data_IF_608861641131
#
_entry.id   IF_608861641131
#
_cell.length_a   1.000
_cell.length_b   1.000
_cell.length_c   1.000
_cell.angle_alpha   90.00
_cell.angle_beta   90.00
_cell.angle_gamma   90.00
#
_symmetry.space_group_name_H-M   'P 1'
#
loop_
_entity.id
_entity.type
_entity.pdbx_description
1 polymer ?
#
# COMPACT_ATOMS: atom_id res chain seq x y z
N UNK A 1 -28.92 16.34 21.30
CA UNK A 1 -28.35 15.89 20.24
C UNK A 1 -28.84 14.02 19.78
N UNK A 2 -30.30 14.67 18.83
CA UNK A 2 -31.26 13.01 18.72
C UNK A 2 -30.96 12.69 16.88
N UNK A 3 -29.65 11.93 16.85
CA UNK A 3 -29.76 11.97 15.22
C UNK A 3 -29.91 10.46 14.95
N UNK A 4 -29.99 9.89 16.31
CA UNK A 4 -30.37 8.27 16.01
C UNK A 4 -31.83 7.50 15.35
N UNK A 5 -32.85 8.75 15.84
CA UNK A 5 -34.24 8.47 14.79
C UNK A 5 -34.66 8.40 13.55
N UNK A 6 -33.75 9.74 13.33
CA UNK A 6 -34.01 9.81 11.81
C UNK A 6 -32.93 8.26 11.12
N UNK A 7 -32.35 7.66 11.57
CA UNK A 7 -31.50 6.65 10.67
C UNK A 7 -32.47 5.59 10.55
N UNK A 8 -32.75 5.06 11.89
CA UNK A 8 -33.87 4.34 12.03
C UNK A 8 -35.23 4.53 11.40
N UNK A 9 -35.66 5.37 10.91
CA UNK A 9 -36.64 5.59 9.98
C UNK A 9 -36.72 5.41 8.98
N UNK A 10 -35.04 5.72 8.35
CA UNK A 10 -34.81 5.14 7.01
C UNK A 10 -34.80 3.61 6.82
N UNK A 11 -33.80 3.40 7.76
CA UNK A 11 -33.76 1.73 7.65
C UNK A 11 -35.22 1.17 7.53
N UNK A 12 -36.04 1.59 8.54
CA UNK A 12 -37.66 0.89 8.42
C UNK A 12 -38.32 1.26 7.57
N UNK A 13 -38.07 2.15 6.38
CA UNK A 13 -38.65 2.37 4.99
C UNK A 13 -38.07 1.73 4.31
N UNK A 14 -36.54 1.45 3.89
CA UNK A 14 -36.35 0.58 3.22
C UNK A 14 -36.46 -0.63 3.31
N UNK A 15 -36.83 -1.02 4.68
CA UNK A 15 -37.01 -3.07 4.52
C UNK A 15 -38.37 -2.85 4.36
N UNK A 16 -39.47 -1.88 4.52
CA UNK A 16 -40.71 -1.94 4.37
C UNK A 16 -40.87 -1.80 2.64
N UNK A 17 -40.08 -1.27 1.98
CA UNK A 17 -39.53 -1.18 0.65
C UNK A 17 -39.66 -2.58 -0.24
N UNK A 18 -38.81 -3.06 0.72
CA UNK A 18 -37.88 -4.87 0.16
C UNK A 18 -38.66 -5.59 0.65
N UNK A 19 -39.98 -5.56 1.62
CA UNK A 19 -40.80 -6.51 1.70
C UNK A 19 -42.29 -6.61 0.43
N UNK A 20 -42.40 -5.10 0.15
CA UNK A 20 -43.50 -4.85 -0.75
C UNK A 20 -42.99 -5.36 -2.16
N UNK A 21 -41.69 -5.26 -2.31
CA UNK A 21 -40.92 -5.71 -3.87
C UNK A 21 -41.05 -7.23 -4.03
N UNK A 22 -40.94 -7.88 -2.48
CA UNK A 22 -40.98 -9.31 -2.48
C UNK A 22 -42.66 -10.27 -3.30
N UNK A 23 -43.58 -8.92 -2.38
CA UNK A 23 -44.44 -9.74 -2.75
C UNK A 23 -45.04 -9.56 -3.80
N UNK A 24 -44.80 -8.50 -4.67
CA UNK A 24 -45.23 -8.19 -5.91
C UNK A 24 -44.46 -9.57 -7.53
N UNK A 25 -43.74 -10.34 -6.55
CA UNK A 25 -43.39 -11.46 -7.55
C UNK A 25 -44.07 -12.58 -7.60
N UNK A 26 -45.01 -12.92 -7.04
CA UNK A 26 -46.18 -14.16 -6.61
C UNK A 26 -47.27 -13.20 -7.37
N UNK A 27 -47.37 -13.39 -8.39
CA UNK A 27 -48.54 -13.47 -9.71
C UNK A 27 -48.10 -13.13 -11.03
N UNK A 28 -47.64 -13.71 -11.69
CA UNK A 28 -47.50 -13.61 -12.90
C UNK A 28 -47.73 -14.48 -13.41
N UNK A 29 -48.91 -15.51 -12.96
CA UNK A 29 -48.98 -16.81 -14.06
C UNK A 29 -49.04 -17.10 -15.76
N UNK A 30 -49.29 -15.78 -16.41
CA UNK A 30 -49.14 -15.91 -18.06
C UNK A 30 -47.77 -15.97 -18.70
N UNK A 31 -46.70 -16.04 -18.09
CA UNK A 31 -45.43 -15.84 -18.95
C UNK A 31 -45.03 -14.78 -19.66
N UNK A 32 -45.72 -13.33 -19.31
CA UNK A 32 -45.12 -12.54 -19.39
C UNK A 32 -43.83 -12.01 -19.29
N UNK A 33 -43.07 -11.82 -19.55
CA UNK A 33 -41.38 -11.53 -19.06
C UNK A 33 -41.76 -9.80 -18.33
N UNK A 34 -41.72 -10.18 -17.24
CA UNK A 34 -41.73 -8.83 -16.33
C UNK A 34 -40.83 -7.84 -17.08
N UNK A 35 -41.95 -6.73 -17.85
CA UNK A 35 -41.27 -5.50 -17.95
C UNK A 35 -40.61 -4.33 -16.52
N UNK A 36 -40.12 -4.76 -16.23
CA UNK A 36 -39.38 -3.86 -15.47
C UNK A 36 -39.52 -2.03 -15.78
N UNK A 37 -40.42 -1.19 -15.51
CA UNK A 37 -40.26 0.00 -15.95
C UNK A 37 -38.63 0.36 -15.70
N UNK A 38 -37.93 0.41 -16.70
CA UNK A 38 -36.39 1.83 -16.48
C UNK A 38 -36.96 2.86 -16.37
N UNK A 39 -37.17 3.60 -14.77
CA UNK A 39 -37.37 5.45 -14.97
C UNK A 39 -36.91 5.91 -16.06
N UNK A 40 -37.32 6.35 -17.06
CA UNK A 40 -36.97 7.27 -18.05
C UNK A 40 -35.78 8.45 -17.30
N UNK A 41 -35.15 8.72 -17.34
CA UNK A 41 -33.81 9.50 -16.77
C UNK A 41 -33.67 10.84 -17.40
N UNK A 42 -34.06 11.98 -16.92
CA UNK A 42 -33.95 13.26 -17.69
C UNK A 42 -32.34 13.04 -18.19
N UNK A 43 -32.00 13.75 -19.76
CA UNK A 43 -30.67 14.37 -19.68
C UNK A 43 -30.04 15.43 -18.90
N UNK A 44 -30.47 16.09 -17.97
CA UNK A 44 -30.12 16.52 -17.24
C UNK A 44 -29.32 15.83 -15.77
N UNK A 45 -30.52 14.79 -15.52
CA UNK A 45 -29.90 13.48 -14.81
C UNK A 45 -29.07 12.92 -14.87
N UNK A 46 -29.03 12.80 -15.83
CA UNK A 46 -27.68 11.79 -16.10
C UNK A 46 -26.64 12.43 -16.34
N UNK A 47 -26.83 13.96 -16.57
CA UNK A 47 -25.23 14.61 -16.69
C UNK A 47 -24.41 15.02 -15.28
N UNK A 48 -26.03 15.31 -14.72
CA UNK A 48 -25.01 15.19 -13.24
C UNK A 48 -24.96 14.11 -12.50
N UNK A 49 -25.59 12.81 -12.59
CA UNK A 49 -24.63 11.49 -12.32
C UNK A 49 -23.18 11.45 -12.77
N UNK A 50 -22.97 11.98 -14.12
CA UNK A 50 -21.52 11.96 -14.87
C UNK A 50 -20.84 12.69 -14.11
N UNK A 51 -21.30 13.94 -13.86
CA UNK A 51 -20.57 15.03 -12.82
C UNK A 51 -20.13 14.38 -11.97
N UNK A 52 -20.78 13.83 -10.94
CA UNK A 52 -20.86 12.72 -9.10
C UNK A 52 -19.64 12.05 -9.81
N UNK A 53 -19.75 11.31 -10.37
CA UNK A 53 -19.03 9.86 -10.88
C UNK A 53 -17.57 10.81 -11.46
N UNK A 54 -17.59 11.45 -11.96
CA UNK A 54 -15.91 12.24 -12.19
C UNK A 54 -15.39 12.78 -11.19
N UNK A 55 -16.42 13.57 -10.06
CA UNK A 55 -15.81 14.39 -8.95
C UNK A 55 -15.41 13.05 -8.05
N UNK A 56 -16.14 11.84 -7.39
CA UNK A 56 -15.62 10.75 -7.05
C UNK A 56 -14.55 10.37 -7.19
N UNK A 57 -14.60 9.84 -8.61
CA UNK A 57 -12.80 9.48 -9.29
C UNK A 57 -11.68 10.53 -9.02
N UNK A 58 -12.07 11.95 -8.92
CA UNK A 58 -11.12 12.62 -9.29
C UNK A 58 -10.50 12.62 -7.67
N UNK A 59 -11.70 12.47 -6.54
CA UNK A 59 -11.25 11.99 -4.93
C UNK A 59 -10.32 10.93 -4.94
N UNK A 60 -11.07 10.01 -4.93
CA UNK A 60 -10.09 8.14 -5.25
C UNK A 60 -8.86 8.72 -5.77
N UNK A 61 -8.51 9.14 -6.84
CA UNK A 61 -7.22 9.26 -7.54
C UNK A 61 -6.44 10.19 -6.67
N UNK A 62 -6.74 11.21 -6.53
CA UNK A 62 -6.09 12.22 -4.58
C UNK A 62 -5.53 11.60 -3.99
N UNK A 63 -6.70 10.67 -3.39
CA UNK A 63 -6.76 10.03 -2.01
C UNK A 63 -5.14 8.98 -2.17
N UNK A 64 -5.75 8.38 -3.12
CA UNK A 64 -4.48 7.36 -3.73
C UNK A 64 -3.06 8.14 -4.19
N UNK A 65 -3.21 8.69 -4.44
CA UNK A 65 -1.78 9.16 -4.92
C UNK A 65 -1.18 10.31 -3.59
N UNK A 66 -2.04 10.66 -2.56
CA UNK A 66 -1.19 11.54 -1.81
C UNK A 66 -1.18 10.15 -0.67
N UNK A 67 -2.05 8.84 -0.28
CA UNK A 67 -1.23 7.98 0.17
C UNK A 67 -0.18 6.94 -0.15
N UNK A 68 0.19 7.17 -1.68
CA UNK A 68 1.39 6.86 -2.70
C UNK A 68 2.30 7.15 -2.36
N UNK A 69 1.90 8.72 -2.11
CA UNK A 69 3.53 9.60 -1.89
C UNK A 69 3.68 10.09 -0.37
N UNK A 70 2.87 9.83 0.48
CA UNK A 70 3.08 9.42 1.98
C UNK A 70 3.75 7.87 2.02
N UNK A 71 3.22 6.81 1.32
CA UNK A 71 4.40 5.25 1.51
C UNK A 71 5.03 5.64 1.37
N UNK A 72 5.56 6.82 -0.66
CA UNK A 72 7.12 7.04 -0.60
C UNK A 72 7.64 6.73 0.58
N UNK A 73 8.89 5.86 0.91
CA UNK A 73 9.71 5.50 1.86
C UNK A 73 10.79 7.23 1.34
N UNK A 74 10.65 8.61 1.77
CA UNK A 74 11.15 9.92 1.60
C UNK A 74 12.75 9.27 2.29
N UNK A 75 13.70 8.41 2.17
CA UNK A 75 14.46 8.43 2.94
C UNK A 75 15.20 8.51 1.36
N UNK A 76 15.84 9.80 1.85
CA UNK A 76 16.99 10.27 1.03
C UNK A 76 18.69 9.82 2.00
N UNK A 77 18.45 8.83 1.72
CA UNK A 77 19.46 7.56 2.05
C UNK A 77 20.95 7.73 0.59
N UNK A 78 21.65 7.72 0.94
CA UNK A 78 22.68 7.72 0.21
C UNK A 78 23.03 6.37 -0.60
N UNK A 79 22.48 6.53 -2.02
CA UNK A 79 22.30 5.32 -2.59
C UNK A 79 23.73 4.84 -3.13
N UNK A 80 24.20 3.73 -2.84
CA UNK A 80 25.49 3.13 -3.75
C UNK A 80 25.55 2.99 -5.50
N UNK A 81 26.38 3.07 -5.67
CA UNK A 81 26.36 2.53 -7.43
C UNK A 81 26.31 1.67 -7.51
N UNK A 82 26.57 0.53 -6.90
CA UNK A 82 25.94 -0.74 -6.97
C UNK A 82 25.88 -1.57 -5.16
N UNK A 83 24.86 -1.57 -5.21
CA UNK A 83 24.29 -2.58 -3.76
C UNK A 83 24.91 -3.91 -3.88
N UNK A 84 25.80 -4.36 -5.40
CA UNK A 84 26.04 -5.65 -4.85
C UNK A 84 27.14 -5.58 -4.75
N UNK A 85 28.14 -4.58 -4.45
CA UNK A 85 29.81 -4.57 -3.84
C UNK A 85 29.21 -4.16 -1.90
N UNK A 86 27.62 -4.13 -1.54
CA UNK A 86 27.90 -3.34 -0.62
C UNK A 86 27.93 -4.72 0.68
N UNK A 87 28.71 -4.46 1.58
CA UNK A 87 28.70 -5.72 2.21
C UNK A 87 28.44 -5.60 3.59
N UNK A 88 28.60 -6.36 4.86
CA UNK A 88 27.85 -5.59 6.44
C UNK A 88 28.85 -4.75 7.20
N UNK A 89 30.01 -4.54 6.39
CA UNK A 89 31.01 -3.49 7.16
C UNK A 89 30.94 -2.40 6.32
N UNK A 90 30.19 -2.17 5.02
CA UNK A 90 29.58 -0.83 4.29
C UNK A 90 28.45 -0.45 4.08
N UNK A 91 27.93 -1.20 5.18
CA UNK A 91 26.44 -0.83 4.50
C UNK A 91 25.64 0.54 5.70
N UNK A 92 27.03 0.63 6.86
CA UNK A 92 26.05 1.28 7.78
C UNK A 92 26.79 3.45 6.69
N UNK A 93 27.09 3.14 5.77
CA UNK A 93 27.59 4.05 5.14
C UNK A 93 26.14 4.95 3.95
N UNK A 94 25.63 3.92 3.57
CA UNK A 94 24.45 4.19 2.97
C UNK A 94 23.12 4.31 3.87
N UNK A 95 23.05 3.50 4.83
CA UNK A 95 22.06 3.99 5.49
C UNK A 95 22.27 4.45 6.78
N UNK A 96 21.87 5.88 7.23
CA UNK A 96 22.31 6.72 8.67
C UNK A 96 21.85 6.52 9.69
N UNK A 97 22.43 5.14 10.11
CA UNK A 97 21.05 4.62 11.33
C UNK A 97 21.36 5.53 12.93
N UNK A 98 22.28 6.77 12.62
CA UNK A 98 22.65 8.28 13.60
C UNK A 98 21.55 8.85 13.35
N UNK A 99 20.73 8.96 12.51
CA UNK A 99 19.60 9.69 12.78
C UNK A 99 18.01 9.11 13.11
N UNK A 100 18.13 10.13 14.30
CA UNK A 100 16.85 9.24 14.81
C UNK A 100 15.42 8.69 14.39
N UNK A 101 15.52 7.48 15.06
CA UNK A 101 13.79 6.47 14.61
C UNK A 101 14.11 5.36 13.09
N UNK A 102 15.77 5.50 12.75
CA UNK A 102 15.11 4.56 11.69
C UNK A 102 14.58 2.91 12.16
N UNK A 103 13.51 2.28 11.69
CA UNK A 103 13.33 1.17 12.22
C UNK A 103 13.79 0.11 11.09
N UNK A 104 14.59 -0.86 11.76
CA UNK A 104 15.12 -2.19 10.71
C UNK A 104 14.22 -2.54 9.87
N UNK A 105 13.09 -2.98 10.36
CA UNK A 105 11.84 -3.47 9.07
C UNK A 105 11.92 -2.39 7.90
N UNK A 106 11.97 -1.27 7.55
CA UNK A 106 12.48 -0.27 6.95
C UNK A 106 13.52 -0.46 6.27
N UNK A 107 14.73 -0.46 6.70
CA UNK A 107 15.92 -0.80 6.39
C UNK A 107 16.28 -2.16 5.74
N UNK A 108 15.55 -3.09 5.98
CA UNK A 108 15.66 -4.35 5.44
C UNK A 108 15.00 -4.69 4.04
N UNK A 109 13.56 -3.83 3.95
CA UNK A 109 12.75 -3.37 2.82
C UNK A 109 13.71 -2.85 1.69
N UNK A 110 14.17 -1.28 2.46
CA UNK A 110 14.72 -0.96 1.12
C UNK A 110 15.85 -1.58 0.70
N UNK A 111 17.20 -2.26 1.35
CA UNK A 111 18.16 -2.90 0.66
C UNK A 111 17.20 -4.06 -0.06
N UNK A 112 16.50 -4.86 0.36
CA UNK A 112 15.86 -5.95 -0.17
C UNK A 112 15.31 -5.07 -1.62
N UNK A 113 14.75 -4.03 -1.44
CA UNK A 113 13.99 -3.82 -3.05
C UNK A 113 15.26 -3.14 -3.81
N UNK A 114 16.38 -2.89 -3.29
CA UNK A 114 17.63 -1.86 -4.39
C UNK A 114 18.34 -3.12 -4.83
N UNK A 115 18.21 -4.49 -4.19
CA UNK A 115 19.08 -5.76 -4.24
C UNK A 115 18.51 -6.42 -5.59
N UNK A 116 16.87 -6.50 -5.31
CA UNK A 116 15.78 -7.18 -6.33
C UNK A 116 16.17 -6.60 -7.90
N UNK A 117 16.40 -5.14 -7.62
CA UNK A 117 16.86 -4.07 -9.00
C UNK A 117 18.09 -4.51 -10.04
N UNK A 118 18.76 -5.11 -9.21
CA UNK A 118 20.72 -5.56 -10.11
C UNK A 118 20.13 -6.98 -10.68
N UNK A 119 19.38 -7.94 -10.27
CA UNK A 119 18.93 -9.12 -10.56
C UNK A 119 20.49 -10.24 -9.93
N UNK A 120 20.69 -11.53 -9.94
CA UNK A 120 21.09 -12.11 -9.27
C UNK A 120 22.27 -12.41 -10.21
N UNK A 121 23.68 -12.45 -9.25
CA UNK A 121 24.91 -12.38 -9.52
C UNK A 121 24.98 -13.83 -9.90
N UNK A 122 25.61 -14.08 -11.11
CA UNK A 122 25.61 -15.87 -11.14
C UNK A 122 26.83 -16.69 -10.49
N UNK A 123 27.96 -16.17 -10.12
CA UNK A 123 29.05 -16.01 -9.79
C UNK A 123 28.73 -16.38 -8.15
N UNK A 124 29.09 -17.90 -6.98
CA UNK A 124 28.96 -17.32 -5.55
C UNK A 124 30.91 -17.58 -5.36
N UNK A 125 30.87 -16.30 -4.88
CA UNK A 125 32.20 -15.89 -4.07
C UNK A 125 32.30 -17.17 -3.19
N UNK A 126 33.66 -17.36 -3.08
CA UNK A 126 34.18 -18.63 -3.16
C UNK A 126 35.47 -18.42 -2.34
N UNK A 127 35.72 -17.03 -2.03
CA UNK A 127 37.18 -16.76 -1.69
C UNK A 127 36.83 -16.26 -0.03
N UNK A 128 37.63 -17.54 1.00
CA UNK A 128 37.97 -17.26 2.22
C UNK A 128 38.27 -16.28 2.81
N UNK A 129 38.14 -15.00 3.01
CA UNK A 129 38.23 -13.98 4.12
C UNK A 129 38.35 -12.52 3.26
N UNK A 130 37.37 -12.42 2.21
CA UNK A 130 36.49 -11.36 1.88
C UNK A 130 35.36 -11.23 2.93
N UNK A 131 34.82 -9.74 3.12
CA UNK A 131 33.39 -9.41 3.67
C UNK A 131 32.31 -9.77 2.98
N UNK A 132 31.39 -10.76 2.90
CA UNK A 132 30.42 -11.26 2.49
C UNK A 132 29.48 -10.22 2.11
N UNK A 133 28.91 -10.17 0.87
CA UNK A 133 28.36 -8.80 -0.07
C UNK A 133 27.23 -9.28 0.41
N UNK A 134 26.15 -8.68 0.69
CA UNK A 134 24.62 -8.83 1.20
C UNK A 134 23.70 -9.38 0.57
N UNK A 135 24.27 -9.41 -0.97
CA UNK A 135 23.61 -10.31 -1.81
C UNK A 135 23.88 -11.67 -1.49
N UNK A 136 24.46 -12.06 -1.32
CA UNK A 136 24.54 -13.93 -0.91
C UNK A 136 24.13 -14.20 0.48
N UNK A 137 23.75 -12.76 1.06
CA UNK A 137 22.99 -13.78 2.77
C UNK A 137 21.44 -13.52 2.06
N UNK A 138 20.92 -14.42 3.57
CA UNK A 138 19.62 -14.72 3.67
C UNK A 138 18.88 -13.20 4.17
N UNK A 139 17.59 -12.93 3.78
CA UNK A 139 16.99 -11.85 4.90
C UNK A 139 17.43 -11.54 6.07
N UNK A 140 17.34 -12.64 6.78
CA UNK A 140 17.52 -12.84 8.41
C UNK A 140 18.94 -12.19 8.38
N UNK A 141 20.24 -12.63 7.74
CA UNK A 141 21.18 -12.23 7.90
C UNK A 141 21.72 -11.16 7.31
N UNK A 142 20.83 -10.13 6.40
CA UNK A 142 20.69 -8.79 6.51
C UNK A 142 20.27 -8.58 7.77
N UNK A 143 19.11 -8.57 8.31
CA UNK A 143 18.82 -7.98 9.23
C UNK A 143 19.77 -8.12 10.38
N UNK A 144 20.46 -9.39 10.85
CA UNK A 144 21.31 -9.02 11.60
C UNK A 144 22.85 -8.02 11.05
N UNK A 145 23.20 -8.01 9.84
CA UNK A 145 24.20 -7.26 9.37
C UNK A 145 23.57 -5.77 9.70
N UNK A 146 22.58 -5.60 8.89
CA UNK A 146 21.89 -4.39 9.90
C UNK A 146 21.66 -3.70 11.25
N UNK A 147 21.16 -5.29 11.90
CA UNK A 147 21.17 -4.14 13.23
C UNK A 147 22.95 -4.46 14.27
N UNK A 148 23.90 -5.01 13.64
CA UNK A 148 25.14 -4.38 13.87
C UNK A 148 25.84 -3.37 13.38
N UNK A 149 25.26 -2.93 12.00
CA UNK A 149 25.62 -1.40 11.81
C UNK A 149 24.83 -0.77 12.25
N UNK A 150 23.64 -0.88 13.13
CA UNK A 150 23.51 0.34 13.94
C UNK A 150 24.14 0.50 15.27
N UNK A 151 24.35 -0.59 15.71
CA UNK A 151 24.87 -1.00 17.67
C UNK A 151 26.58 -0.35 16.85
N UNK A 152 27.46 -0.27 15.72
CA UNK A 152 28.32 0.25 15.78
C UNK A 152 28.60 1.66 15.20
N UNK A 153 27.32 2.34 14.39
CA UNK A 153 27.30 3.53 14.03
C UNK A 153 26.92 4.62 15.37
N UNK A 154 26.03 3.68 16.30
CA UNK A 154 25.81 4.24 17.68
C UNK A 154 26.83 4.42 18.71
N UNK A 155 27.77 3.33 18.40
CA UNK A 155 29.56 3.67 19.13
C UNK A 155 30.22 4.83 18.51
N UNK A 156 30.16 5.17 17.15
CA UNK A 156 31.00 6.04 16.66
C UNK A 156 30.91 7.26 16.56
N UNK A 157 28.63 7.42 17.52
CA UNK A 157 28.64 8.77 17.61
C UNK A 157 28.81 8.74 18.67
N UNK A 158 29.59 8.55 19.78
CA UNK A 158 29.64 8.53 21.09
C UNK A 158 30.94 8.55 21.64
N UNK A 159 32.31 8.91 20.32
CA UNK A 159 33.47 9.29 20.69
C UNK A 159 33.95 10.08 19.49
#
# INVERSE_FOLDING_TARGET
MNTTGKYEQLKKKAEEARRKACKTEEVDANGLASIRPTKIISPADEAERKRNKEKHLAIIRWVTEVNAARQQPTADWKTPVDWRMVTEKTVHKYIPFNQKNIQLSEAVRYVTEHLAKHGRPKNKKTEVGEDTPLWYLSRNQIRKALYKASITCAREATN
#
